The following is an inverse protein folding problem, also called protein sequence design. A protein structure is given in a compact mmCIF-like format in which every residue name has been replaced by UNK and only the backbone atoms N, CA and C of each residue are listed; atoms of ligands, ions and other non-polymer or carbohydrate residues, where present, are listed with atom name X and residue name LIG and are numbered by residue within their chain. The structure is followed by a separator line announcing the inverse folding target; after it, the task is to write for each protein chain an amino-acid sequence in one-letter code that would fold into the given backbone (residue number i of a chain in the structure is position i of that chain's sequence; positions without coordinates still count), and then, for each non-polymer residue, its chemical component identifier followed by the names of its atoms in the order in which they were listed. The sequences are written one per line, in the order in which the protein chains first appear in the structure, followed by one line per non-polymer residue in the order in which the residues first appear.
data_IF_690900269069
#
_entry.id   IF_690900269069
#
_cell.length_a   1.000
_cell.length_b   1.000
_cell.length_c   1.000
_cell.angle_alpha   90.00
_cell.angle_beta   90.00
_cell.angle_gamma   90.00
#
_symmetry.space_group_name_H-M   'P 1'
#
loop_
_entity.id
_entity.type
_entity.pdbx_description
1 polymer ?
#
# COMPACT_ATOMS: atom_id res chain seq x y z
N UNK A 1 24.45 -0.47 16.69
CA UNK A 1 24.13 0.53 16.30
C UNK A 1 23.56 0.36 14.68
N UNK A 2 22.19 -0.67 14.60
CA UNK A 2 21.48 -0.10 12.90
C UNK A 2 21.64 0.74 12.49
N UNK A 3 22.42 1.10 11.73
CA UNK A 3 21.99 2.57 11.30
C UNK A 3 21.43 2.49 9.94
N UNK A 4 19.82 3.23 10.16
CA UNK A 4 18.62 3.44 8.91
C UNK A 4 19.86 3.28 7.67
N UNK A 5 19.63 2.45 7.25
CA UNK A 5 20.23 1.92 5.55
C UNK A 5 20.11 3.20 4.75
N UNK A 6 20.78 3.71 3.80
CA UNK A 6 20.71 4.21 2.61
C UNK A 6 19.68 4.03 1.85
N UNK A 7 19.48 2.66 1.28
CA UNK A 7 18.12 2.50 0.72
C UNK A 7 17.17 2.18 1.32
N UNK A 8 16.96 2.73 2.87
CA UNK A 8 15.54 3.07 3.66
C UNK A 8 15.11 4.64 3.63
N UNK A 9 16.13 5.30 3.17
CA UNK A 9 16.08 6.82 3.01
C UNK A 9 15.56 6.82 1.62
N UNK A 10 16.19 6.12 0.47
CA UNK A 10 16.52 6.60 -0.89
C UNK A 10 14.84 5.91 -0.89
N UNK A 11 14.05 4.83 -0.66
CA UNK A 11 12.73 4.11 -0.71
C UNK A 11 11.55 5.41 0.35
N UNK A 12 12.03 5.84 1.22
CA UNK A 12 11.38 6.76 1.98
C UNK A 12 11.00 7.80 1.45
N UNK A 13 11.85 8.94 0.68
CA UNK A 13 12.43 9.78 -0.03
C UNK A 13 11.33 9.34 -1.95
N UNK A 14 11.46 8.37 -2.21
CA UNK A 14 10.51 8.00 -3.33
C UNK A 14 9.47 7.87 -3.29
N UNK A 15 8.78 7.14 -2.19
CA UNK A 15 7.20 7.03 -1.37
C UNK A 15 6.54 8.59 -1.68
N UNK A 16 7.34 9.20 -0.92
CA UNK A 16 6.89 10.37 -0.52
C UNK A 16 6.71 11.56 -1.69
N UNK A 17 7.47 11.18 -3.09
CA UNK A 17 7.28 11.70 -3.78
C UNK A 17 6.17 11.13 -5.05
N UNK A 18 5.95 9.79 -5.10
CA UNK A 18 4.46 8.95 -5.23
C UNK A 18 3.75 9.28 -4.82
N UNK A 19 3.81 9.95 -3.31
CA UNK A 19 2.49 9.85 -2.92
C UNK A 19 1.91 11.40 -3.02
N UNK A 20 3.13 12.45 -3.49
CA UNK A 20 2.80 13.55 -3.65
C UNK A 20 1.99 14.11 -4.97
N UNK A 21 2.22 12.99 -5.86
CA UNK A 21 2.17 12.90 -7.38
C UNK A 21 0.67 12.45 -7.36
N UNK A 22 0.33 11.50 -6.62
CA UNK A 22 -0.60 10.76 -6.58
C UNK A 22 -1.61 11.64 -5.67
N UNK A 23 -1.95 12.56 -4.80
CA UNK A 23 -2.25 13.54 -4.16
C UNK A 23 -2.62 14.47 -5.46
N UNK A 24 -1.63 14.82 -6.31
CA UNK A 24 -2.09 15.94 -7.19
C UNK A 24 -3.06 15.34 -8.14
N UNK A 25 -2.58 14.14 -8.88
CA UNK A 25 -3.77 13.67 -9.38
C UNK A 25 -5.11 13.49 -8.67
N UNK A 26 -5.36 13.18 -7.48
CA UNK A 26 -6.42 13.00 -6.95
C UNK A 26 -7.36 14.57 -7.19
N UNK A 27 -6.16 15.33 -6.90
CA UNK A 27 -6.80 16.83 -7.57
C UNK A 27 -7.57 17.42 -8.25
N UNK A 28 -6.86 17.03 -9.55
CA UNK A 28 -7.05 17.46 -10.60
C UNK A 28 -8.43 16.19 -11.43
N UNK A 29 -7.67 14.93 -11.19
CA UNK A 29 -8.86 13.90 -11.95
C UNK A 29 -10.54 14.20 -11.43
N UNK A 30 -11.28 13.82 -11.83
CA UNK A 30 -12.45 13.66 -11.91
C UNK A 30 -13.39 12.36 -10.74
N UNK A 31 -13.59 13.17 -9.50
CA UNK A 31 -14.35 12.63 -8.58
C UNK A 31 -15.50 12.10 -8.51
N UNK A 32 -16.42 12.12 -9.51
CA UNK A 32 -17.95 11.89 -9.45
C UNK A 32 -18.76 12.19 -8.48
N UNK A 33 -19.53 11.49 -8.16
CA UNK A 33 -19.71 11.38 -6.75
C UNK A 33 -19.47 10.70 -5.53
N UNK A 34 -18.33 10.50 -5.72
CA UNK A 34 -17.37 9.64 -4.44
C UNK A 34 -17.06 10.91 -3.42
N UNK A 35 -17.45 10.57 -2.33
CA UNK A 35 -17.35 11.45 -1.12
C UNK A 35 -16.30 10.60 -0.18
N UNK A 36 -15.74 11.58 0.87
CA UNK A 36 -14.90 11.22 2.05
C UNK A 36 -15.92 10.26 2.83
N UNK A 37 -15.21 9.42 2.92
CA UNK A 37 -15.73 8.11 4.25
C UNK A 37 -16.16 9.38 5.49
N UNK A 38 -17.00 9.93 6.26
CA UNK A 38 -16.37 9.98 7.64
C UNK A 38 -15.74 9.13 8.33
N UNK A 39 -16.00 7.95 8.51
CA UNK A 39 -14.98 7.54 9.19
C UNK A 39 -13.56 7.05 8.66
N UNK A 40 -12.87 6.98 7.66
CA UNK A 40 -11.96 7.09 6.91
C UNK A 40 -11.48 8.96 7.53
N UNK A 41 -11.76 9.87 7.49
CA UNK A 41 -12.05 10.96 8.61
C UNK A 41 -11.61 10.63 9.57
N UNK A 42 -12.20 10.49 10.33
CA UNK A 42 -11.95 10.23 11.97
C UNK A 42 -10.37 9.40 12.32
N UNK A 43 -10.13 8.33 11.15
CA UNK A 43 -8.90 7.32 11.51
C UNK A 43 -8.11 8.44 10.68
N UNK A 44 -8.06 9.02 9.96
CA UNK A 44 -7.00 10.35 9.81
C UNK A 44 -6.72 10.99 10.68
N UNK A 45 -7.21 11.61 11.28
CA UNK A 45 -7.36 12.84 11.88
C UNK A 45 -6.52 11.64 13.38
N UNK A 46 -7.22 11.00 13.82
CA UNK A 46 -6.82 10.33 14.61
C UNK A 46 -5.16 9.75 14.72
N UNK A 47 -4.94 9.47 13.36
CA UNK A 47 -3.39 8.95 13.05
C UNK A 47 -2.32 10.03 12.94
N UNK A 48 -3.16 11.34 12.67
CA UNK A 48 -2.16 12.63 12.70
C UNK A 48 -1.98 12.94 13.99
N UNK A 49 -2.71 13.11 14.93
CA UNK A 49 -3.03 13.41 15.96
C UNK A 49 -1.67 12.56 16.60
N UNK A 50 -1.88 11.07 16.65
CA UNK A 50 -1.22 10.26 17.47
C UNK A 50 0.73 10.51 16.87
N UNK A 51 1.03 11.10 15.17
CA UNK A 51 1.98 11.35 14.62
C UNK A 51 2.40 12.54 15.81
N UNK A 52 1.76 14.07 15.88
CA UNK A 52 1.91 14.91 17.01
C UNK A 52 2.41 14.45 18.21
N UNK A 53 1.89 13.64 19.13
CA UNK A 53 2.07 13.16 20.53
C UNK A 53 3.38 12.61 20.36
N UNK A 54 3.40 11.71 19.30
CA UNK A 54 5.20 10.81 19.22
C UNK A 54 5.85 12.09 19.08
N UNK A 55 6.27 13.01 18.37
CA UNK A 55 6.76 14.01 17.95
C UNK A 55 6.94 15.15 19.03
N UNK A 56 5.65 15.29 19.82
CA UNK A 56 5.80 16.68 21.04
C UNK A 56 6.75 15.74 22.06
N UNK A 57 6.73 14.68 22.45
CA UNK A 57 7.17 13.83 23.74
C UNK A 57 8.65 13.18 23.13
N UNK A 58 8.75 13.10 22.07
CA UNK A 58 10.16 12.31 21.55
C UNK A 58 11.36 13.51 21.11
N UNK A 59 10.98 14.68 20.66
CA UNK A 59 12.29 15.04 20.20
C UNK A 59 12.70 16.17 21.64
N UNK A 60 12.27 16.32 22.92
CA UNK A 60 12.43 16.87 24.02
C UNK A 60 13.53 16.02 24.27
N UNK A 61 13.64 14.50 24.56
CA UNK A 61 13.92 13.24 24.87
C UNK A 61 15.12 12.54 24.15
N UNK A 62 15.98 13.65 23.20
CA UNK A 62 16.28 12.71 21.98
C UNK A 62 16.79 11.20 21.69
N UNK A 63 15.23 11.05 21.42
CA UNK A 63 14.57 9.80 22.01
C UNK A 63 14.49 9.05 20.10
N UNK A 64 15.07 9.41 19.03
CA UNK A 64 14.80 9.50 17.76
C UNK A 64 14.52 7.71 17.02
N UNK A 65 14.63 6.85 17.87
CA UNK A 65 14.91 5.49 17.62
C UNK A 65 13.24 4.98 17.97
N UNK A 66 12.67 5.96 18.84
CA UNK A 66 11.81 5.21 19.64
C UNK A 66 10.72 6.20 18.63
N UNK A 67 10.62 7.14 18.39
CA UNK A 67 9.88 7.85 17.81
C UNK A 67 9.59 6.88 15.93
N UNK A 68 10.88 6.91 15.33
CA UNK A 68 10.90 5.68 14.42
C UNK A 68 10.22 4.48 14.16
N UNK A 69 10.06 4.02 15.92
CA UNK A 69 9.35 2.71 15.83
C UNK A 69 7.73 2.87 16.30
N UNK A 70 7.63 4.17 16.81
CA UNK A 70 5.76 4.57 16.66
C UNK A 70 5.05 4.50 15.14
N UNK A 71 6.08 5.50 14.34
CA UNK A 71 5.36 5.42 12.92
C UNK A 71 5.58 4.32 12.05
N UNK A 72 6.94 3.49 12.35
CA UNK A 72 6.56 1.99 12.10
C UNK A 72 5.02 1.44 12.05
N UNK A 73 4.89 1.60 13.73
CA UNK A 73 3.75 0.97 14.50
C UNK A 73 2.74 1.63 13.84
N UNK A 74 2.41 2.86 13.32
CA UNK A 74 1.47 3.59 12.84
C UNK A 74 1.20 3.34 11.13
N UNK A 75 2.25 2.69 10.67
CA UNK A 75 2.04 2.34 9.10
C UNK A 75 1.58 1.36 9.37
N UNK A 76 2.15 -0.18 10.00
CA UNK A 76 1.20 -1.45 9.82
C UNK A 76 -0.36 -0.72 10.67
N UNK A 77 -0.57 -0.34 11.54
CA UNK A 77 -1.68 -0.25 11.59
C UNK A 77 -2.84 0.26 10.49
N UNK A 78 -2.31 1.10 9.84
CA UNK A 78 -2.65 2.06 8.48
C UNK A 78 -2.50 0.78 7.40
N UNK A 79 -1.51 0.63 7.11
CA UNK A 79 -1.82 -0.94 6.32
C UNK A 79 -3.00 -1.57 6.28
N UNK A 80 -3.39 -2.42 7.63
CA UNK A 80 -4.02 -3.19 8.00
C UNK A 80 -5.84 -2.50 7.77
N UNK A 81 -5.69 -1.44 8.59
CA UNK A 81 -6.88 -0.46 8.35
C UNK A 81 -7.49 -0.12 6.82
N UNK A 82 -6.41 0.04 5.82
CA UNK A 82 -6.50 0.26 4.43
C UNK A 82 -7.03 -1.19 3.44
N UNK A 83 -6.38 -2.29 4.02
CA UNK A 83 -6.33 -3.45 3.03
C UNK A 83 -7.51 -4.19 3.15
N UNK A 84 -8.03 -4.46 4.89
CA UNK A 84 -9.05 -4.89 4.97
C UNK A 84 -10.58 -4.61 4.19
N UNK A 85 -10.78 -3.13 4.13
CA UNK A 85 -12.06 -2.83 3.36
C UNK A 85 -11.59 -2.94 1.98
N UNK A 86 -10.68 -2.97 1.17
CA UNK A 86 -10.41 -2.85 -0.17
C UNK A 86 -10.72 -4.75 -0.26
N UNK A 87 -10.13 -5.77 0.68
CA UNK A 87 -10.13 -6.71 0.10
C UNK A 87 -11.31 -7.10 0.29
N UNK A 88 -12.33 -6.51 1.57
CA UNK A 88 -13.86 -7.35 1.62
C UNK A 88 -14.73 -6.51 0.50
N UNK A 89 -14.13 -5.41 -0.27
CA UNK A 89 -14.84 -4.70 -1.16
C UNK A 89 -14.94 -5.29 -2.69
N UNK A 90 -13.28 -5.78 -2.87
CA UNK A 90 -13.30 -6.93 -4.47
C UNK A 90 -14.09 -8.48 -3.76
N UNK A 91 -14.31 -8.79 -2.44
CA UNK A 91 -15.09 -10.14 -2.21
C UNK A 91 -16.41 -9.52 -2.67
N UNK A 92 -17.02 -8.73 -2.65
CA UNK A 92 -18.73 -8.40 -2.04
C UNK A 92 -18.68 -7.83 -3.62
N UNK A 93 -17.94 -6.78 -4.20
CA UNK A 93 -18.22 -6.65 -5.71
C UNK A 93 -18.16 -7.98 -7.08
N UNK A 94 -17.29 -8.82 -6.50
CA UNK A 94 -16.99 -9.61 -6.65
C UNK A 94 -16.06 -9.53 -8.70
N UNK A 95 -14.93 -8.48 -8.65
CA UNK A 95 -14.23 -7.64 -9.34
C UNK A 95 -13.36 -6.46 -9.41
N UNK A 96 -11.88 -6.81 -9.94
CA UNK A 96 -11.14 -5.97 -9.29
C UNK A 96 -10.65 -4.56 -10.20
N UNK A 97 -11.46 -4.39 -11.08
CA UNK A 97 -11.80 -3.40 -12.01
C UNK A 97 -11.57 -2.03 -11.19
N UNK A 98 -10.36 -1.16 -12.03
CA UNK A 98 -10.45 0.01 -11.08
C UNK A 98 -9.21 0.33 -10.04
N UNK A 99 -9.02 -1.35 -9.68
CA UNK A 99 -7.79 -1.33 -8.80
C UNK A 99 -6.49 -1.66 -9.04
N UNK A 100 -5.38 -0.74 -9.27
CA UNK A 100 -3.73 -1.60 -9.63
C UNK A 100 -3.23 -2.14 -9.00
N UNK A 101 -3.36 -3.52 -10.18
CA UNK A 101 -2.81 -4.32 -9.95
C UNK A 101 -1.59 -4.46 -9.82
N UNK A 102 -1.03 -3.57 -11.00
CA UNK A 102 0.72 -3.04 -11.53
C UNK A 102 1.36 -3.02 -9.59
N UNK A 103 0.51 -1.58 -9.23
CA UNK A 103 1.58 -1.25 -7.55
C UNK A 103 1.37 -2.48 -6.93
N UNK A 104 0.47 -3.28 -6.50
CA UNK A 104 0.57 -4.43 -5.65
C UNK A 104 1.63 -5.82 -5.96
N UNK A 105 1.91 -6.11 -7.70
CA UNK A 105 2.88 -6.83 -8.16
C UNK A 105 4.16 -6.13 -7.60
N UNK A 106 4.33 -4.66 -7.67
CA UNK A 106 5.61 -3.67 -7.46
C UNK A 106 6.02 -3.80 -5.90
N UNK A 107 4.81 -3.85 -5.21
CA UNK A 107 4.45 -4.00 -3.56
C UNK A 107 4.82 -5.21 -3.20
N UNK A 108 4.82 -6.06 -3.99
CA UNK A 108 5.00 -7.56 -3.22
C UNK A 108 6.58 -7.72 -3.41
N UNK A 109 6.96 -7.39 -5.00
CA UNK A 109 8.15 -7.27 -5.20
C UNK A 109 9.49 -6.73 -4.37
N UNK A 110 9.00 -5.16 -3.45
CA UNK A 110 9.49 -4.65 -2.78
C UNK A 110 9.88 -4.78 -1.35
N UNK A 111 8.35 -5.91 -0.85
CA UNK A 111 8.33 -6.79 0.48
C UNK A 111 9.03 -7.75 0.33
N UNK A 112 9.51 -9.14 -0.65
CA UNK A 112 10.16 -10.07 -1.23
C UNK A 112 11.82 -9.41 -0.89
N UNK A 113 11.97 -7.95 -1.54
CA UNK A 113 13.40 -7.87 -1.72
C UNK A 113 14.15 -7.40 -0.69
N UNK A 114 12.96 -6.40 0.35
CA UNK A 114 13.71 -6.20 1.41
C UNK A 114 13.70 -6.83 2.72
N UNK A 115 12.81 -8.57 2.71
CA UNK A 115 12.98 -9.07 3.34
C UNK A 115 14.48 -10.21 3.03
N UNK A 116 14.42 -10.23 1.47
CA UNK A 116 15.67 -10.63 1.20
C UNK A 116 17.06 -9.75 1.86
N UNK A 117 17.07 -8.55 1.36
CA UNK A 117 18.02 -7.84 2.34
C UNK A 117 18.25 -8.01 3.95
N UNK A 118 17.14 -8.03 4.36
CA UNK A 118 16.98 -8.56 6.09
C UNK A 118 18.11 -9.55 6.06
N UNK A 119 17.71 -11.14 5.54
CA UNK A 119 18.15 -12.06 5.40
C UNK A 119 19.58 -12.07 5.08
N UNK A 120 20.06 -11.15 4.38
CA UNK A 120 21.48 -11.49 4.09
C UNK A 120 22.09 -10.52 5.06
N UNK A 121 22.10 -9.59 5.40
CA UNK A 121 22.50 -8.80 6.74
C UNK A 121 22.71 -9.58 7.64
N UNK A 122 21.64 -10.49 7.92
CA UNK A 122 21.41 -11.19 9.30
C UNK A 122 22.63 -12.10 9.30
N UNK A 123 23.17 -12.73 7.96
CA UNK A 123 23.98 -13.60 7.60
C UNK A 123 25.26 -13.08 7.51
N UNK A 124 25.20 -11.71 7.43
CA UNK A 124 26.64 -10.85 7.31
C UNK A 124 27.16 -10.77 8.75
N UNK A 125 26.42 -10.46 9.59
CA UNK A 125 26.52 -9.95 10.90
C UNK A 125 26.21 -11.24 11.72
N UNK A 126 25.97 -12.63 11.45
CA UNK A 126 25.71 -13.67 11.99
C UNK A 126 24.85 -13.26 13.53
N UNK A 127 24.22 -12.70 12.93
CA UNK A 127 22.49 -11.79 13.93
C UNK A 127 21.39 -11.89 13.69
N UNK A 128 20.43 -12.55 14.14
CA UNK A 128 19.16 -11.86 13.80
C UNK A 128 18.45 -10.36 14.27
N UNK A 129 19.42 -9.65 15.09
CA UNK A 129 18.87 -8.43 15.55
C UNK A 129 18.16 -7.69 14.41
N UNK A 130 18.63 -7.81 13.19
CA UNK A 130 17.89 -6.94 12.42
C UNK A 130 16.35 -7.50 11.93
N UNK A 131 15.99 -8.78 11.97
CA UNK A 131 14.61 -9.37 12.38
C UNK A 131 13.61 -8.61 13.69
N UNK A 132 14.63 -9.23 14.28
CA UNK A 132 13.59 -8.56 15.49
C UNK A 132 13.75 -7.38 16.57
N UNK A 133 15.29 -6.68 16.17
CA UNK A 133 15.29 -5.31 16.76
C UNK A 133 14.34 -4.40 16.07
N UNK A 134 14.07 -4.59 14.77
CA UNK A 134 12.99 -3.73 14.01
C UNK A 134 12.01 -4.26 13.58
N UNK A 135 11.02 -4.95 14.77
CA UNK A 135 10.26 -5.45 14.38
C UNK A 135 8.46 -5.12 13.68
N UNK A 136 8.59 -3.71 13.58
CA UNK A 136 7.90 -2.63 12.89
C UNK A 136 8.04 -2.97 11.41
N UNK A 137 9.33 -2.85 11.40
CA UNK A 137 9.85 -3.15 9.51
C UNK A 137 9.80 -4.71 9.22
N UNK A 138 9.75 -5.75 9.82
CA UNK A 138 9.62 -6.98 9.98
C UNK A 138 8.23 -6.99 9.82
N UNK A 139 7.44 -6.95 10.66
CA UNK A 139 5.98 -7.09 10.50
C UNK A 139 5.36 -6.31 9.26
N UNK A 140 5.46 -4.88 9.17
CA UNK A 140 4.64 -4.14 8.25
C UNK A 140 5.26 -4.71 6.58
N UNK A 141 6.23 -5.63 6.43
CA UNK A 141 6.56 -6.52 5.18
C UNK A 141 5.85 -8.01 5.09
N UNK A 142 5.46 -8.27 5.72
CA UNK A 142 4.76 -9.71 6.29
C UNK A 142 3.10 -9.14 6.12
N UNK A 143 2.82 -7.83 6.64
CA UNK A 143 1.14 -8.13 6.38
C UNK A 143 0.98 -7.71 5.53
N UNK A 144 2.09 -6.83 4.63
CA UNK A 144 2.14 -6.30 2.96
C UNK A 144 2.14 -7.73 1.81
N UNK A 145 3.00 -8.58 2.49
CA UNK A 145 3.21 -9.74 1.04
C UNK A 145 1.77 -10.33 1.54
N UNK A 146 1.36 -11.16 2.47
CA UNK A 146 0.24 -11.25 2.81
C UNK A 146 -1.55 -10.45 2.19
N UNK A 147 -1.45 -8.98 1.96
CA UNK A 147 -2.30 -8.65 1.73
C UNK A 147 -2.45 -8.22 0.47
N UNK A 148 -0.45 -8.66 -0.67
CA UNK A 148 -0.76 -8.26 -1.87
C UNK A 148 -0.97 -9.86 -2.27
N UNK A 149 -0.58 -10.85 -1.74
CA UNK A 149 -1.05 -11.89 -2.56
C UNK A 149 -2.22 -12.63 -2.51
N UNK A 150 -3.30 -12.05 -1.01
CA UNK A 150 -4.64 -11.97 -1.46
C UNK A 150 -4.91 -11.29 -2.27
N UNK A 151 -4.53 -9.92 -2.74
CA UNK A 151 -5.30 -8.93 -4.15
C UNK A 151 -4.89 -9.71 -5.22
N UNK A 152 -3.82 -10.66 -5.56
CA UNK A 152 -3.20 -11.29 -6.51
C UNK A 152 -4.25 -12.18 -6.73
N UNK A 153 -4.62 -12.89 -5.70
CA UNK A 153 -5.79 -14.04 -5.85
C UNK A 153 -6.63 -13.56 -6.25
N UNK A 154 -7.70 -12.54 -5.67
CA UNK A 154 -8.45 -12.28 -5.78
C UNK A 154 -8.84 -11.47 -7.17
N UNK A 155 -7.41 -10.46 -7.64
CA UNK A 155 -7.48 -10.63 -9.48
C UNK A 155 -7.27 -11.22 -10.56
N UNK A 156 -6.21 -12.39 -10.58
CA UNK A 156 -6.42 -13.58 -11.18
C UNK A 156 -6.86 -14.83 -11.43
N UNK A 157 -7.40 -15.40 -10.14
CA UNK A 157 -7.89 -16.31 -9.81
C UNK A 157 -9.72 -16.43 -9.87
N UNK A 158 -9.70 -15.66 -8.44
CA UNK A 158 -11.28 -15.63 -8.59
C UNK A 158 -12.33 -14.65 -9.20
N UNK A 159 -11.65 -13.44 -9.16
CA UNK A 159 -12.32 -12.53 -10.45
C UNK A 159 -11.53 -11.83 -11.46
N UNK A 160 -11.00 -12.87 -12.12
CA UNK A 160 -10.68 -12.71 -13.86
C UNK A 160 -11.74 -11.72 -14.77
N UNK A 161 -11.07 -10.80 -14.99
CA UNK A 161 -11.65 -9.63 -15.77
C UNK A 161 -11.84 -10.81 -16.92
N UNK A 162 -13.33 -11.17 -17.63
CA UNK A 162 -13.77 -11.34 -18.73
C UNK A 162 -13.38 -10.30 -19.46
N UNK A 163 -12.22 -10.65 -20.86
CA UNK A 163 -12.11 -9.36 -21.87
C UNK A 163 -14.11 -8.75 -22.60
N UNK A 164 -14.17 -8.58 -22.20
CA UNK A 164 -15.79 -8.23 -23.20
C UNK A 164 -14.70 -8.11 -24.43
N UNK A 165 -15.59 -9.31 -25.44
CA UNK A 165 -15.78 -9.62 -26.49
C UNK A 165 -16.44 -8.60 -26.86
N UNK A 166 -15.61 -7.47 -27.58
CA UNK A 166 -15.76 -6.51 -28.75
C UNK A 166 -16.97 -7.15 -29.33
N UNK A 167 -18.33 -7.06 -29.37
CA UNK A 167 -19.04 -7.89 -30.63
C UNK A 167 -19.23 -6.71 -31.79
N UNK A 168 -18.87 -6.68 -33.07
CA UNK A 168 -18.76 -6.43 -33.80
C UNK A 168 -20.13 -5.67 -33.84
N UNK A 169 -20.71 -4.48 -33.55
CA UNK A 169 -22.05 -4.45 -33.63
C UNK A 169 -22.37 -4.38 -35.37
N UNK A 170 -22.72 -5.51 -36.02
CA UNK A 170 -23.28 -5.72 -37.29
C UNK A 170 -24.82 -4.28 -37.29
N UNK A 171 -25.07 -4.43 -38.81
CA UNK A 171 -26.13 -3.28 -38.74
C UNK A 171 -26.07 -2.18 -39.36
N UNK A 172 -25.77 -1.51 -40.34
CA UNK A 172 -26.01 -0.35 -41.58
C UNK A 172 -26.38 -1.36 -43.17
N UNK A 173 -27.52 -1.89 -42.65
CA UNK A 173 -28.26 -2.14 -44.17
C UNK A 173 -28.87 -1.08 -44.77
N UNK A 174 -28.47 -0.47 -45.66
CA UNK A 174 -28.94 0.96 -45.80
C UNK A 174 -29.90 -0.02 -46.67
N UNK A 175 -30.77 0.74 -46.97
CA UNK A 175 -32.16 -0.29 -47.86
C UNK A 175 -31.99 0.66 -49.42
N UNK A 176 -32.02 0.02 -50.25
CA UNK A 176 -32.01 0.60 -51.98
C UNK A 176 -33.43 0.38 -52.09
N UNK A 177 -34.03 2.15 -52.55
CA UNK A 177 -35.17 1.68 -53.04
C UNK A 177 -35.89 2.55 -53.71
N UNK A 178 -35.61 3.39 -55.10
CA UNK A 178 -36.47 4.20 -55.79
C UNK A 178 -37.11 5.05 -55.03
#
# INVERSE_FOLDING_TARGET
MIPVAANDVAFSFHAVLLTAFTLFQISIYDRGNQKVSKIALAIVSVSWLSVAVCVFVGIPKHSWLWIASCFNALQVAMTVTKYIPQAVMNFRRKSTIGFSIGNILLDLFGGLTNYGQMAVQSIDQNSWVNFYGNIGKTLLSLVSIFFDILFIVQHYVLYPSRKEVVSPNLDVEEPKGH
#
